data_IF_226569481571
#
_entry.id   IF_226569481571
#
_cell.length_a   1.000
_cell.length_b   1.000
_cell.length_c   1.000
_cell.angle_alpha   90.00
_cell.angle_beta   90.00
_cell.angle_gamma   90.00
#
_symmetry.space_group_name_H-M   'P 1'
#
loop_
_entity.id
_entity.type
_entity.pdbx_description
1 polymer ?
#
# COMPACT_ATOMS: atom_id res chain seq x y z
N UNK A 1 34.69 -8.58 3.12
CA UNK A 1 33.54 -8.47 3.73
C UNK A 1 32.27 -9.17 4.12
N UNK A 2 31.69 -9.54 5.31
CA UNK A 2 31.01 -10.48 5.31
C UNK A 2 29.60 -9.62 5.18
N UNK A 3 28.97 -9.95 3.70
CA UNK A 3 27.66 -9.64 3.65
C UNK A 3 26.11 -10.17 4.39
N UNK A 4 26.42 -9.39 5.76
CA UNK A 4 25.38 -9.41 6.79
C UNK A 4 24.48 -8.79 6.59
N UNK A 5 24.30 -8.05 5.93
CA UNK A 5 23.29 -6.84 5.88
C UNK A 5 22.49 -7.22 4.71
N UNK A 6 22.58 -8.03 3.86
CA UNK A 6 21.74 -7.86 2.09
C UNK A 6 22.45 -6.63 1.70
N UNK A 7 23.56 -6.22 2.01
CA UNK A 7 24.29 -4.95 1.49
C UNK A 7 23.08 -3.91 1.43
N UNK A 8 22.49 -3.39 2.30
CA UNK A 8 21.42 -2.78 2.54
C UNK A 8 22.21 -1.53 3.81
N UNK A 9 23.44 -1.82 4.45
CA UNK A 9 23.58 -0.82 5.55
C UNK A 9 23.51 1.09 5.03
N UNK A 10 23.35 1.17 4.30
CA UNK A 10 23.28 2.99 3.14
C UNK A 10 21.65 2.66 2.58
N UNK A 11 20.99 1.69 2.67
CA UNK A 11 19.33 1.72 1.64
C UNK A 11 18.67 2.59 2.24
N UNK A 12 18.35 3.22 1.11
CA UNK A 12 17.34 4.64 1.38
C UNK A 12 15.70 4.00 0.19
N UNK A 13 14.69 4.07 0.84
CA UNK A 13 13.26 4.54 0.02
C UNK A 13 13.34 5.84 -0.70
N UNK A 14 13.78 6.63 -1.43
CA UNK A 14 13.94 7.66 -2.01
C UNK A 14 12.43 8.27 -2.01
N UNK A 15 11.86 7.55 -3.21
CA UNK A 15 10.13 7.74 -3.34
C UNK A 15 9.25 6.76 -3.90
N UNK A 16 8.29 6.84 -3.60
CA UNK A 16 7.09 5.78 -3.99
C UNK A 16 5.83 6.47 -4.60
N UNK A 17 6.06 6.14 -5.74
CA UNK A 17 4.35 6.68 -6.43
C UNK A 17 3.78 5.65 -7.37
N UNK A 18 2.54 6.06 -6.60
CA UNK A 18 1.44 5.53 -7.30
C UNK A 18 0.89 5.79 -8.83
N UNK A 19 0.83 5.54 -9.71
CA UNK A 19 0.60 5.81 -11.16
C UNK A 19 -0.46 6.63 -11.12
N UNK A 20 -0.66 8.01 -11.89
CA UNK A 20 -2.19 8.61 -11.85
C UNK A 20 -3.28 7.90 -12.98
N UNK A 21 -4.30 8.78 -13.01
CA UNK A 21 -5.51 8.51 -13.66
C UNK A 21 -5.70 6.71 -13.59
N UNK A 22 -5.66 6.80 -11.63
CA UNK A 22 -6.12 5.32 -11.10
C UNK A 22 -6.75 5.74 -10.45
N UNK A 23 -6.76 6.17 -9.28
CA UNK A 23 -7.71 6.85 -8.19
C UNK A 23 -9.18 7.59 -9.45
N UNK A 24 -10.39 7.24 -9.21
CA UNK A 24 -11.86 8.34 -9.15
C UNK A 24 -11.56 9.47 -8.74
N UNK A 25 -11.77 10.43 -9.48
CA UNK A 25 -12.10 11.63 -8.59
C UNK A 25 -12.83 11.74 -7.63
N UNK A 26 -13.73 11.23 -7.65
CA UNK A 26 -14.56 11.08 -6.45
C UNK A 26 -14.49 9.81 -5.71
N UNK A 27 -13.57 9.28 -5.66
CA UNK A 27 -12.50 8.64 -4.80
C UNK A 27 -11.95 8.86 -4.23
N UNK A 28 -11.53 9.85 -4.41
CA UNK A 28 -9.99 10.24 -3.68
C UNK A 28 -10.42 11.08 -2.27
N UNK A 29 -9.74 10.55 -1.16
CA UNK A 29 -9.77 10.86 0.26
C UNK A 29 -8.40 10.47 0.77
N UNK A 30 -7.68 11.61 1.33
CA UNK A 30 -6.99 12.55 1.95
C UNK A 30 -6.05 11.59 2.81
N UNK A 31 -4.58 11.93 3.25
CA UNK A 31 -3.55 10.94 3.89
C UNK A 31 -3.82 10.76 5.94
N UNK A 32 -5.47 10.84 5.78
CA UNK A 32 -5.71 11.09 7.26
C UNK A 32 -7.42 10.60 7.11
N UNK A 33 -7.75 9.92 8.38
CA UNK A 33 -8.63 9.31 8.58
C UNK A 33 -10.05 10.78 8.73
N UNK A 34 -10.81 10.48 7.82
CA UNK A 34 -12.09 11.91 7.48
C UNK A 34 -13.34 10.85 8.17
N UNK A 35 -14.01 11.68 8.75
CA UNK A 35 -15.40 10.97 9.19
C UNK A 35 -15.97 11.91 7.97
N UNK A 36 -16.62 11.08 7.30
CA UNK A 36 -17.45 11.22 6.36
C UNK A 36 -18.55 11.33 6.87
N UNK A 37 -19.22 11.98 7.07
CA UNK A 37 -21.10 12.52 7.26
C UNK A 37 -21.80 12.67 5.76
N UNK A 38 -22.11 12.10 5.25
CA UNK A 38 -23.52 12.17 3.77
C UNK A 38 -24.08 10.93 3.72
N UNK A 39 -25.42 11.63 4.19
CA UNK A 39 -26.83 10.19 4.62
C UNK A 39 -27.02 10.82 2.82
N UNK A 40 -27.03 9.60 2.08
CA UNK A 40 -27.73 9.61 1.01
C UNK A 40 -26.44 10.03 -0.53
N UNK A 41 -25.47 9.71 -0.50
CA UNK A 41 -24.77 9.79 -1.64
C UNK A 41 -23.98 7.86 -1.50
N UNK A 42 -23.82 7.02 -0.86
CA UNK A 42 -23.26 6.30 -0.55
C UNK A 42 -23.79 4.72 -0.31
N UNK A 43 -24.81 4.63 -0.60
CA UNK A 43 -25.72 3.67 -0.64
C UNK A 43 -25.65 2.93 -1.91
N UNK A 44 -25.50 3.43 -3.04
CA UNK A 44 -24.62 2.51 -4.21
C UNK A 44 -23.01 2.74 -4.48
N UNK A 45 -22.12 1.09 -4.65
CA UNK A 45 -21.43 1.49 -4.73
C UNK A 45 -20.80 2.28 -6.34
N UNK A 46 -19.69 2.78 -5.95
CA UNK A 46 -19.17 3.95 -7.47
C UNK A 46 -19.12 2.72 -8.38
N UNK A 47 -18.69 1.84 -8.20
CA UNK A 47 -18.70 0.63 -9.18
C UNK A 47 -20.25 0.74 -9.87
N UNK A 48 -20.89 0.65 -9.44
CA UNK A 48 -22.48 0.65 -10.31
C UNK A 48 -22.21 2.36 -11.12
N UNK A 49 -21.60 2.95 -10.59
CA UNK A 49 -21.79 3.91 -11.87
C UNK A 49 -20.43 4.33 -12.91
N UNK A 50 -19.86 3.77 -12.72
CA UNK A 50 -18.52 4.04 -13.55
C UNK A 50 -19.06 4.08 -15.22
N UNK A 51 -19.01 4.87 -15.59
CA UNK A 51 -19.48 5.02 -16.97
C UNK A 51 -17.81 5.81 -18.26
N UNK A 52 -18.65 6.23 -19.33
CA UNK A 52 -17.44 6.94 -20.22
C UNK A 52 -17.25 8.31 -19.43
N UNK A 53 -18.08 9.51 -18.97
CA UNK A 53 -17.53 10.09 -18.25
C UNK A 53 -16.94 10.36 -16.76
N UNK A 54 -16.25 8.83 -16.31
CA UNK A 54 -15.89 8.84 -14.94
C UNK A 54 -14.84 9.04 -14.96
N UNK A 55 -14.37 10.37 -14.28
CA UNK A 55 -13.08 11.11 -14.07
C UNK A 55 -11.98 10.42 -13.26
N UNK A 56 -10.52 10.55 -13.10
CA UNK A 56 -9.68 10.06 -12.92
C UNK A 56 -8.70 11.58 -11.87
N UNK A 57 -7.72 10.98 -11.12
CA UNK A 57 -7.24 12.04 -10.50
C UNK A 57 -6.05 11.76 -11.34
N UNK A 58 -5.43 12.84 -12.21
CA UNK A 58 -4.37 13.05 -12.95
C UNK A 58 -2.80 12.52 -12.68
N UNK A 59 -2.68 12.90 -11.41
CA UNK A 59 -1.49 13.01 -10.74
C UNK A 59 -1.33 11.97 -9.76
N UNK A 60 0.12 12.08 -10.18
CA UNK A 60 0.71 10.57 -9.30
C UNK A 60 0.68 10.90 -7.43
N UNK A 61 0.11 9.96 -7.13
CA UNK A 61 -0.20 9.55 -5.64
C UNK A 61 1.21 9.38 -4.75
N UNK A 62 2.04 10.62 -4.52
CA UNK A 62 2.96 10.12 -3.53
C UNK A 62 3.25 9.89 -2.06
N UNK A 63 3.78 8.84 -2.12
CA UNK A 63 4.10 8.90 -0.33
C UNK A 63 5.35 8.95 -0.25
N UNK A 64 5.29 9.28 1.44
CA UNK A 64 6.66 9.39 2.11
C UNK A 64 8.15 8.75 1.60
N UNK A 65 9.35 8.91 1.71
CA UNK A 65 10.48 8.42 1.32
C UNK A 65 10.61 7.83 2.75
N UNK A 66 11.51 6.70 3.26
CA UNK A 66 11.69 5.75 3.68
C UNK A 66 13.10 6.00 3.95
N UNK A 67 13.35 6.41 5.06
CA UNK A 67 15.31 7.00 5.94
C UNK A 67 15.85 5.48 6.00
N UNK A 68 17.07 5.19 6.05
CA UNK A 68 17.48 3.87 6.34
C UNK A 68 17.56 3.78 7.68
N UNK A 69 17.57 4.45 8.54
CA UNK A 69 17.12 4.69 10.07
C UNK A 69 15.99 3.76 10.62
N UNK A 70 15.05 4.08 10.04
CA UNK A 70 13.74 3.79 9.46
C UNK A 70 13.35 2.34 9.06
N UNK A 71 14.12 1.85 8.15
CA UNK A 71 14.56 0.77 7.78
C UNK A 71 15.01 -0.74 8.44
N UNK A 72 13.93 -1.57 9.12
CA UNK A 72 14.68 -2.22 10.34
C UNK A 72 15.27 -3.70 9.73
N UNK A 73 16.22 -4.06 10.27
CA UNK A 73 16.67 -5.16 10.31
C UNK A 73 16.15 -5.91 10.86
N UNK A 74 15.42 -7.70 10.47
CA UNK A 74 15.34 -8.03 10.91
C UNK A 74 15.27 -9.98 10.23
N UNK A 75 15.08 -10.83 11.51
CA UNK A 75 15.82 -12.22 11.27
C UNK A 75 14.98 -12.76 9.78
N UNK A 76 13.91 -12.69 9.45
CA UNK A 76 13.24 -13.20 8.56
C UNK A 76 12.04 -12.42 7.95
N UNK A 77 12.26 -11.12 6.96
CA UNK A 77 11.46 -10.41 6.21
C UNK A 77 10.11 -11.02 6.04
N UNK A 78 10.15 -12.46 5.56
CA UNK A 78 9.14 -12.88 4.69
C UNK A 78 8.02 -13.05 5.82
N UNK A 79 8.14 -13.46 6.94
CA UNK A 79 7.44 -13.75 8.42
C UNK A 79 6.32 -12.67 8.36
N UNK A 80 6.82 -10.88 7.92
CA UNK A 80 5.86 -10.42 7.88
C UNK A 80 4.89 -10.10 6.56
N UNK A 81 5.26 -11.20 5.74
CA UNK A 81 4.21 -11.08 4.45
C UNK A 81 2.64 -10.88 5.04
N UNK A 82 1.75 -10.02 4.48
CA UNK A 82 0.48 -10.20 5.32
C UNK A 82 -0.07 -11.63 4.84
N UNK A 83 -0.44 -11.93 5.90
CA UNK A 83 -1.53 -13.44 5.55
C UNK A 83 -3.06 -12.91 6.15
N UNK A 84 -4.16 -13.91 6.75
CA UNK A 84 -5.02 -14.27 6.99
C UNK A 84 -5.41 -12.98 8.32
N UNK A 85 -4.68 -12.11 8.49
CA UNK A 85 -4.86 -11.10 10.13
C UNK A 85 -5.72 -10.05 9.40
N UNK A 86 -6.22 -9.44 10.13
CA UNK A 86 -7.03 -7.69 10.20
C UNK A 86 -5.93 -6.89 10.05
N UNK A 87 -6.19 -5.83 9.52
CA UNK A 87 -5.27 -4.61 9.44
C UNK A 87 -4.59 -4.08 10.63
N UNK A 88 -5.37 -4.07 11.93
CA UNK A 88 -4.82 -3.82 12.89
C UNK A 88 -4.18 -4.61 13.53
N UNK A 89 -3.80 -6.05 13.68
CA UNK A 89 -3.36 -7.35 13.80
C UNK A 89 -2.30 -6.92 13.28
N UNK A 90 -2.18 -6.69 11.94
CA UNK A 90 -0.88 -6.54 10.83
C UNK A 90 0.11 -5.51 11.24
N UNK A 91 -0.82 -4.11 11.40
CA UNK A 91 0.39 -3.19 11.62
C UNK A 91 0.43 -3.53 13.49
N UNK A 92 0.03 -3.74 14.05
CA UNK A 92 0.90 -4.45 15.66
C UNK A 92 1.66 -5.12 15.61
N UNK A 93 1.54 -6.13 14.66
CA UNK A 93 3.01 -6.91 14.69
C UNK A 93 4.33 -6.25 14.45
N UNK A 94 4.20 -5.10 12.96
CA UNK A 94 5.27 -4.28 12.86
C UNK A 94 5.53 -3.15 14.15
N UNK A 95 4.55 -2.77 14.59
CA UNK A 95 5.05 -2.21 15.88
C UNK A 95 5.44 -2.43 17.04
N UNK A 96 5.17 -3.91 17.27
CA UNK A 96 5.68 -4.80 18.22
C UNK A 96 7.53 -5.17 18.01
N UNK A 97 7.57 -5.12 16.86
CA UNK A 97 8.61 -5.18 16.10
C UNK A 97 9.97 -4.01 15.81
N UNK A 98 8.82 -3.04 15.88
CA UNK A 98 9.85 -1.93 15.81
C UNK A 98 10.09 -1.37 14.65
N UNK A 99 9.04 -2.26 13.59
CA UNK A 99 9.02 -1.85 12.05
C UNK A 99 8.22 -0.51 12.05
N UNK A 100 8.76 0.87 11.60
CA UNK A 100 7.81 1.95 11.81
C UNK A 100 7.61 2.43 10.01
N UNK A 101 8.68 2.21 8.92
CA UNK A 101 8.37 2.11 7.55
C UNK A 101 7.07 2.04 7.01
N UNK A 102 6.06 2.51 6.93
CA UNK A 102 5.09 2.29 6.44
C UNK A 102 4.10 3.79 6.48
N UNK A 103 3.11 3.63 5.00
CA UNK A 103 2.32 4.60 4.63
C UNK A 103 1.00 3.79 4.52
N UNK A 104 -0.09 4.61 5.01
CA UNK A 104 -1.44 4.22 5.03
C UNK A 104 -1.96 5.02 4.04
N UNK A 105 -3.04 4.90 3.18
CA UNK A 105 -4.09 5.83 2.39
C UNK A 105 -5.27 4.82 2.47
N UNK A 106 -6.11 6.11 2.72
CA UNK A 106 -7.84 5.07 2.09
C UNK A 106 -8.02 5.61 0.95
N UNK A 107 -8.36 4.22 0.33
CA UNK A 107 -9.28 4.47 -1.25
C UNK A 107 -10.61 4.03 -0.76
N UNK A 108 -11.23 4.47 -1.38
CA UNK A 108 -13.11 4.71 -1.49
C UNK A 108 -12.75 3.05 -2.12
N UNK A 109 -12.70 3.25 -4.01
CA UNK A 109 -12.99 2.29 -4.80
C UNK A 109 -12.02 2.92 -6.28
N UNK A 110 -11.44 1.84 -6.98
CA UNK A 110 -11.10 1.77 -8.54
C UNK A 110 -11.54 0.77 -9.05
N UNK A 111 -11.98 0.83 -10.01
CA UNK A 111 -12.10 -0.28 -11.34
C UNK A 111 -10.61 -0.68 -12.23
N UNK A 112 -9.64 0.30 -11.79
CA UNK A 112 -8.29 0.49 -12.49
C UNK A 112 -7.28 -0.29 -11.40
N UNK A 113 -6.42 -1.15 -12.45
CA UNK A 113 -5.26 -1.72 -11.63
C UNK A 113 -4.35 -0.55 -10.74
N UNK A 114 -4.37 -0.81 -9.86
CA UNK A 114 -3.15 0.43 -9.18
C UNK A 114 -1.83 -0.37 -9.43
N UNK A 115 -1.05 0.72 -10.31
CA UNK A 115 0.50 0.61 -10.57
C UNK A 115 1.39 1.63 -9.88
N UNK A 116 2.50 1.40 -9.35
CA UNK A 116 3.38 2.24 -8.59
C UNK A 116 4.58 1.70 -8.86
N UNK A 117 5.74 2.80 -8.06
CA UNK A 117 6.82 2.49 -8.75
C UNK A 117 8.09 3.02 -7.39
N UNK A 118 8.73 1.99 -6.72
CA UNK A 118 9.34 2.22 -5.58
C UNK A 118 10.77 2.87 -6.01
N UNK A 119 11.36 3.74 -5.95
CA UNK A 119 13.17 4.07 -6.18
C UNK A 119 13.30 4.07 -4.37
N UNK A 120 14.87 3.37 -4.54
CA UNK A 120 15.77 3.24 -4.17
C UNK A 120 16.95 3.26 -3.96
N UNK A 121 17.95 3.17 -3.56
CA UNK A 121 19.55 3.95 -3.07
C UNK A 121 20.25 2.45 -2.01
N UNK A 122 21.00 2.13 -2.68
CA UNK A 122 22.31 1.26 -1.43
C UNK A 122 23.10 2.46 -1.27
N UNK A 123 23.70 3.28 -1.75
CA UNK A 123 25.02 4.56 -1.68
C UNK A 123 23.84 5.37 -0.84
N UNK A 124 23.24 5.98 -0.07
CA UNK A 124 23.06 6.53 0.73
C UNK A 124 22.51 8.08 -0.20
N UNK A 125 21.89 7.50 -1.55
CA UNK A 125 21.26 8.36 -2.32
C UNK A 125 21.47 8.55 -3.56
N UNK A 126 22.96 8.58 -3.83
CA UNK A 126 23.74 8.57 -5.10
C UNK A 126 23.09 7.93 -6.44
N UNK A 127 22.74 6.65 -5.99
CA UNK A 127 22.55 5.77 -7.26
C UNK A 127 20.95 5.45 -7.15
N UNK A 128 20.25 5.67 -7.97
CA UNK A 128 18.90 5.17 -7.69
C UNK A 128 18.60 3.59 -8.38
N UNK A 129 17.80 3.02 -8.23
CA UNK A 129 17.10 1.58 -8.60
C UNK A 129 15.56 1.86 -8.59
N UNK A 130 14.81 1.01 -9.34
CA UNK A 130 13.41 0.90 -8.85
C UNK A 130 12.92 -0.22 -8.71
N UNK A 131 11.95 -0.28 -8.67
CA UNK A 131 11.05 -1.75 -8.74
C UNK A 131 9.33 -1.03 -8.99
N UNK A 132 8.79 -1.94 -9.92
CA UNK A 132 7.25 -1.92 -9.92
C UNK A 132 6.38 -2.74 -9.32
N UNK A 133 5.50 -2.40 -9.34
CA UNK A 133 3.87 -2.89 -8.53
C UNK A 133 2.69 -2.37 -9.18
N UNK A 134 1.85 -3.97 -9.08
CA UNK A 134 0.97 -4.45 -9.87
C UNK A 134 0.21 -4.78 -9.39
N UNK A 135 -1.17 -3.96 -8.93
CA UNK A 135 -2.28 -4.59 -7.84
C UNK A 135 -3.29 -4.80 -8.76
N UNK A 136 -4.00 -5.52 -9.43
CA UNK A 136 -4.58 -5.92 -10.76
C UNK A 136 -5.96 -5.27 -9.94
N UNK A 137 -7.10 -5.22 -10.45
CA UNK A 137 -8.19 -4.24 -10.14
C UNK A 137 -8.96 -5.48 -10.81
N UNK A 138 -9.70 -6.53 -11.44
CA UNK A 138 -10.15 -7.07 -11.74
C UNK A 138 -11.70 -7.59 -10.85
N UNK A 139 -12.33 -6.46 -10.83
CA UNK A 139 -13.29 -6.41 -9.42
C UNK A 139 -12.82 -6.61 -8.13
N UNK A 140 -11.31 -6.71 -7.91
CA UNK A 140 -11.09 -6.77 -6.24
C UNK A 140 -10.27 -5.81 -5.63
N UNK A 141 -10.13 -4.70 -6.49
CA UNK A 141 -9.77 -3.28 -5.78
C UNK A 141 -10.76 -2.52 -5.66
N UNK A 142 -12.25 -2.92 -5.12
CA UNK A 142 -13.17 -2.46 -4.55
C UNK A 142 -13.02 -2.34 -3.00
N UNK A 143 -14.10 -1.56 -2.63
CA UNK A 143 -14.45 -1.58 -1.50
C UNK A 143 -14.11 -2.76 -0.47
N UNK A 144 -14.30 -1.96 0.72
CA UNK A 144 -13.91 -3.26 1.98
C UNK A 144 -12.62 -4.34 1.32
N UNK A 145 -11.86 -3.95 0.66
CA UNK A 145 -10.19 -4.23 0.53
C UNK A 145 -9.20 -4.01 0.92
N UNK A 146 -8.74 -4.51 1.87
CA UNK A 146 -7.11 -3.93 2.17
C UNK A 146 -5.97 -4.36 0.66
N UNK A 147 -5.50 -2.93 0.55
CA UNK A 147 -4.42 -2.85 -0.68
C UNK A 147 -2.71 -3.41 0.33
N UNK A 148 -2.18 -4.30 -0.23
CA UNK A 148 -0.95 -4.82 0.88
C UNK A 148 0.53 -4.35 -0.25
N UNK A 149 1.08 -3.27 -0.53
CA UNK A 149 2.27 -3.42 -1.04
C UNK A 149 3.59 -3.89 0.02
N UNK A 150 4.02 -4.99 0.32
CA UNK A 150 5.19 -5.49 1.16
C UNK A 150 6.31 -4.96 0.27
N UNK A 151 7.52 -4.45 0.79
CA UNK A 151 8.67 -4.14 0.61
C UNK A 151 9.39 -4.36 1.48
N UNK A 152 10.86 -5.92 1.13
CA UNK A 152 11.82 -5.81 1.83
C UNK A 152 13.13 -6.47 0.90
N UNK A 153 14.28 -6.61 1.47
CA UNK A 153 15.58 -6.84 0.96
C UNK A 153 16.16 -8.19 2.21
N UNK A 154 16.09 -9.52 1.14
CA UNK A 154 16.77 -10.56 1.35
C UNK A 154 18.70 -10.85 1.26
N UNK A 155 18.95 -11.72 2.47
CA UNK A 155 20.28 -11.10 2.52
C UNK A 155 20.68 -12.72 1.08
N UNK A 156 21.91 -12.52 0.69
CA UNK A 156 22.01 -13.57 -0.82
C UNK A 156 21.52 -12.85 -1.43
N UNK A 157 20.68 -11.16 -1.76
CA UNK A 157 20.30 -10.82 -3.21
C UNK A 157 20.91 -9.36 -3.68
N UNK A 158 21.81 -9.08 -2.61
CA UNK A 158 22.69 -7.72 -3.43
C UNK A 158 21.96 -6.52 -3.64
N UNK A 159 21.10 -6.40 -2.44
CA UNK A 159 20.21 -4.91 -2.13
C UNK A 159 18.95 -4.96 -3.14
N UNK A 160 18.75 -6.36 -3.80
CA UNK A 160 17.66 -6.15 -4.13
C UNK A 160 16.48 -6.25 -3.78
N UNK A 161 15.77 -4.90 -3.72
CA UNK A 161 14.38 -4.40 -2.96
C UNK A 161 13.19 -6.01 -3.51
N UNK A 162 12.65 -6.97 -3.09
CA UNK A 162 11.45 -7.42 -3.28
C UNK A 162 10.25 -7.02 -2.48
N UNK A 163 9.26 -7.40 -3.30
CA UNK A 163 7.89 -6.59 -3.66
C UNK A 163 7.01 -7.41 -3.80
N UNK A 164 5.93 -7.34 -2.77
CA UNK A 164 5.01 -8.54 -2.73
C UNK A 164 3.43 -7.58 -2.60
N UNK A 165 3.02 -7.58 -3.78
CA UNK A 165 1.34 -6.47 -3.73
C UNK A 165 0.49 -8.20 -3.35
N UNK A 166 -0.43 -7.88 -2.52
CA UNK A 166 -1.54 -8.32 -2.14
C UNK A 166 -2.92 -7.74 -1.75
N UNK A 167 -4.32 -8.03 -2.12
CA UNK A 167 -5.44 -7.89 -1.81
C UNK A 167 -6.09 -8.91 -1.02
N UNK A 168 -6.67 -8.21 0.19
CA UNK A 168 -7.12 -9.29 1.34
C UNK A 168 -8.86 -8.85 1.32
N UNK A 169 -9.50 -9.43 1.59
CA UNK A 169 -10.75 -8.92 2.23
C UNK A 169 -10.64 -7.91 3.51
N UNK A 170 -11.25 -7.06 3.52
CA UNK A 170 -11.24 -6.13 5.02
C UNK A 170 -12.16 -7.03 5.79
N UNK A 171 -10.88 -7.19 6.63
CA UNK A 171 -11.53 -7.82 8.16
C UNK A 171 -11.74 -6.88 8.58
N UNK A 172 -13.32 -6.81 9.45
CA UNK A 172 -12.95 -5.52 10.48
C UNK A 172 -12.56 -5.70 11.59
N UNK A 173 -11.59 -4.83 11.80
CA UNK A 173 -10.46 -5.31 13.12
C UNK A 173 -10.53 -3.51 13.82
N UNK A 174 -11.22 -2.93 13.99
CA UNK A 174 -11.14 -1.72 13.96
C UNK A 174 -12.28 -0.86 14.66
N UNK A 175 -12.22 0.26 15.38
CA UNK A 175 -13.33 1.01 15.96
C UNK A 175 -14.39 1.35 15.02
N UNK A 176 -14.37 1.34 13.56
CA UNK A 176 -15.35 1.59 12.79
C UNK A 176 -15.62 0.68 11.85
N UNK A 177 -16.90 0.32 11.92
CA UNK A 177 -17.37 -0.77 11.15
C UNK A 177 -17.81 0.03 9.62
N UNK A 178 -17.19 -0.26 8.35
CA UNK A 178 -17.07 0.21 7.11
C UNK A 178 -17.66 -1.16 6.12
N UNK A 179 -17.85 -1.98 6.51
CA UNK A 179 -18.57 -3.11 5.81
C UNK A 179 -19.97 -2.25 5.94
N UNK A 180 -20.13 -2.29 3.81
CA UNK A 180 -21.58 -2.19 3.42
C UNK A 180 -21.92 -3.56 3.40
N UNK A 181 -23.01 -3.94 4.36
CA UNK A 181 -24.01 -4.98 4.90
C UNK A 181 -25.13 -5.17 3.82
N UNK A 182 -24.82 -4.41 2.71
CA UNK A 182 -26.06 -4.31 1.62
C UNK A 182 -25.53 -5.45 0.53
N UNK A 183 -24.76 -6.52 0.26
CA UNK A 183 -24.83 -7.79 -0.36
C UNK A 183 -25.03 -9.17 0.37
N UNK A 184 -26.45 -8.57 0.89
CA UNK A 184 -26.87 -10.77 0.30
C UNK A 184 -26.96 -10.69 -1.27
N UNK A 185 -26.15 -11.95 -1.39
CA UNK A 185 -26.09 -12.34 -2.56
C UNK A 185 -27.57 -13.51 -2.18
#
# INVERSE_FOLDING_TARGET
>A
KSGNDANTSQVKVTRIEVEGNTIPTASYVFPDEAIYKEDGYNQNVTSQKYNSATTYVSDALKLASVENKDIKEVDNPESFIKKNQSAQEYLDAFNKEGIKSHDLCYLRETNKAIKGTIWYSLDGGTTEKHVTFNITSEGNAIRNRELVVYGYFLNGQMGKLTVTPSIQEWQDGGTFDFIDASTNV
#
